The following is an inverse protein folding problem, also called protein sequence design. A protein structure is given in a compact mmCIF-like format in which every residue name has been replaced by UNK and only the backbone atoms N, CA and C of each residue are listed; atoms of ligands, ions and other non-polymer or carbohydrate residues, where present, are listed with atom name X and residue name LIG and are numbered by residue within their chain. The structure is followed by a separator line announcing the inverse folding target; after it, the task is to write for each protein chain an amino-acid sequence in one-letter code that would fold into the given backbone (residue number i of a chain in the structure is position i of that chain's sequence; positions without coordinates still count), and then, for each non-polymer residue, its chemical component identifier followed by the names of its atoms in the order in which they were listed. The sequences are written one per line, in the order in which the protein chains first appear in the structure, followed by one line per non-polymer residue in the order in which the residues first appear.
data_IF_402706903012
#
_entry.id   IF_402706903012
#
_cell.length_a   1.000
_cell.length_b   1.000
_cell.length_c   1.000
_cell.angle_alpha   90.00
_cell.angle_beta   90.00
_cell.angle_gamma   90.00
#
_symmetry.space_group_name_H-M   'P 1'
#
loop_
_entity.id
_entity.type
_entity.pdbx_description
1 polymer ?
#
# COMPACT_ATOMS: atom_id res chain seq x y z
N UNK A 1 5.43 -6.54 0.35
CA UNK A 1 4.02 -7.96 0.27
C UNK A 1 3.87 -7.76 -1.17
N UNK A 2 3.39 -7.05 -1.69
CA UNK A 2 3.22 -6.72 -3.06
C UNK A 2 3.50 -6.44 -4.22
N UNK A 3 4.97 -6.33 -4.01
CA UNK A 3 6.07 -6.75 -4.94
C UNK A 3 6.01 -8.18 -5.03
N UNK A 4 5.99 -8.92 -4.49
CA UNK A 4 6.07 -10.62 -3.68
C UNK A 4 4.94 -11.29 -4.56
N UNK A 5 3.22 -10.78 -4.09
CA UNK A 5 1.78 -11.49 -4.73
C UNK A 5 2.15 -11.03 -6.41
N UNK A 6 2.90 -9.30 -6.52
CA UNK A 6 3.22 -9.88 -8.42
C UNK A 6 3.68 -10.80 -8.72
N UNK A 7 5.13 -10.70 -8.41
CA UNK A 7 5.99 -12.13 -8.42
C UNK A 7 5.47 -13.28 -8.38
N UNK A 8 4.42 -13.71 -7.55
CA UNK A 8 3.87 -15.06 -7.17
C UNK A 8 3.04 -14.87 -8.66
N UNK A 9 2.30 -14.39 -8.80
CA UNK A 9 1.37 -14.07 -9.96
C UNK A 9 1.65 -14.68 -11.45
N UNK A 10 4.02 -13.82 -11.25
CA UNK A 10 3.88 -14.56 -12.92
C UNK A 10 4.21 -15.62 -12.98
N UNK A 11 4.47 -16.72 -11.75
CA UNK A 11 4.31 -17.92 -11.69
C UNK A 11 3.36 -18.81 -12.45
N UNK A 12 1.86 -18.09 -12.27
CA UNK A 12 0.80 -18.61 -12.44
C UNK A 12 0.49 -18.66 -13.66
N UNK A 13 -0.14 -20.30 -14.28
CA UNK A 13 -0.57 -20.41 -15.75
C UNK A 13 -2.31 -20.12 -16.15
N UNK A 14 -3.18 -19.98 -14.84
CA UNK A 14 -4.65 -20.02 -15.12
C UNK A 14 -4.69 -18.78 -14.55
N UNK A 15 -5.99 -18.28 -14.68
CA UNK A 15 -6.55 -16.89 -13.98
C UNK A 15 -6.64 -17.38 -12.66
N UNK A 16 -6.91 -18.44 -12.03
CA UNK A 16 -7.47 -18.89 -10.49
C UNK A 16 -6.13 -18.91 -9.76
N UNK A 17 -5.02 -19.59 -10.39
CA UNK A 17 -3.69 -19.19 -9.95
C UNK A 17 -3.03 -18.16 -9.42
N UNK A 18 -3.20 -16.83 -10.32
CA UNK A 18 -2.93 -15.41 -10.25
C UNK A 18 -4.21 -14.64 -9.43
N UNK A 19 -4.81 -14.91 -9.16
CA UNK A 19 -6.13 -14.78 -7.92
C UNK A 19 -5.91 -15.31 -6.45
N UNK A 20 -5.78 -16.35 -6.65
CA UNK A 20 -5.16 -17.00 -4.86
C UNK A 20 -3.72 -16.62 -4.71
N UNK A 21 -2.52 -16.56 -5.56
CA UNK A 21 -1.45 -16.26 -4.88
C UNK A 21 -1.44 -14.41 -4.27
N UNK A 22 -2.14 -14.07 -5.11
CA UNK A 22 -2.31 -12.29 -4.65
C UNK A 22 -3.16 -12.15 -3.65
N UNK A 23 -4.05 -13.29 -2.93
CA UNK A 23 -5.18 -12.68 -1.94
C UNK A 23 -4.20 -13.34 -0.66
N UNK A 24 -4.06 -13.68 -0.04
CA UNK A 24 -3.12 -13.86 1.29
C UNK A 24 -1.94 -12.56 1.29
N UNK A 25 -0.74 -12.44 0.44
CA UNK A 25 -0.17 -11.09 0.63
C UNK A 25 -0.71 -9.92 0.92
N UNK A 26 -1.96 -9.65 0.06
CA UNK A 26 -2.91 -8.42 -0.34
C UNK A 26 -3.25 -7.97 1.30
N UNK A 27 -4.16 -9.23 1.54
CA UNK A 27 -4.80 -9.17 2.78
C UNK A 27 -3.33 -9.22 4.00
N UNK A 28 -2.70 -9.85 4.04
CA UNK A 28 -1.71 -9.90 5.32
C UNK A 28 -1.41 -8.37 5.06
N UNK A 29 -0.92 -7.53 4.04
CA UNK A 29 -0.64 -6.26 3.72
C UNK A 29 -1.27 -5.21 4.56
N UNK A 30 -2.76 -5.52 4.08
CA UNK A 30 -3.69 -4.62 4.75
C UNK A 30 -4.26 -4.65 5.85
N UNK A 31 -4.41 -6.14 6.57
CA UNK A 31 -4.70 -6.43 7.70
C UNK A 31 -3.45 -5.88 9.11
N UNK A 32 -2.31 -5.72 8.63
CA UNK A 32 -0.93 -5.46 9.34
C UNK A 32 -0.78 -3.84 9.18
N UNK A 33 -2.02 -3.01 8.90
CA UNK A 33 -1.61 -1.60 8.71
C UNK A 33 -0.23 -0.89 7.89
N UNK A 34 0.11 -1.80 6.83
CA UNK A 34 1.25 -1.52 6.45
C UNK A 34 0.91 -0.39 5.06
N UNK A 35 1.42 0.40 4.98
CA UNK A 35 0.80 1.51 4.01
C UNK A 35 1.30 1.68 2.17
N UNK A 36 0.53 1.74 1.50
CA UNK A 36 0.84 1.96 0.44
C UNK A 36 0.39 3.61 -0.26
N UNK A 37 1.31 3.76 -1.09
CA UNK A 37 0.99 5.32 -1.35
C UNK A 37 0.34 5.51 -1.98
N UNK A 38 0.08 4.70 -3.31
CA UNK A 38 -1.32 4.60 -3.80
C UNK A 38 -2.54 4.76 -3.77
N UNK A 39 -2.77 3.88 -2.90
CA UNK A 39 -4.01 3.32 -1.49
C UNK A 39 -4.27 4.54 -0.68
N UNK A 40 -3.62 5.25 -0.05
CA UNK A 40 -3.25 6.38 0.56
C UNK A 40 -3.99 7.54 -0.40
N UNK A 41 -3.27 8.01 -1.71
CA UNK A 41 -4.28 8.60 -2.63
C UNK A 41 -5.60 8.72 -2.66
N UNK A 42 -6.20 7.44 -2.63
CA UNK A 42 -7.66 7.63 -2.89
C UNK A 42 -8.23 7.56 -1.10
N UNK A 43 -7.30 6.53 -0.01
CA UNK A 43 -8.16 6.97 0.89
C UNK A 43 -8.39 8.56 1.69
N UNK A 44 -6.77 9.32 2.22
CA UNK A 44 -6.69 10.20 2.71
C UNK A 44 -7.36 11.37 2.09
N UNK A 45 -7.60 11.63 0.64
CA UNK A 45 -8.22 12.92 0.12
C UNK A 45 -9.83 12.50 0.16
N UNK A 46 -10.33 10.98 -0.04
CA UNK A 46 -11.24 10.81 0.34
C UNK A 46 -11.59 11.08 2.03
N UNK A 47 -11.15 11.19 2.89
CA UNK A 47 -11.33 11.54 3.83
C UNK A 47 -11.42 12.80 4.70
N UNK A 48 -10.60 14.22 3.60
CA UNK A 48 -10.48 15.36 3.15
C UNK A 48 -11.63 15.63 2.92
N UNK A 49 -11.97 14.89 1.83
CA UNK A 49 -13.55 15.51 1.02
C UNK A 49 -14.68 15.11 1.86
N UNK A 50 -14.39 13.98 2.69
CA UNK A 50 -16.05 13.79 4.05
C UNK A 50 -16.03 14.87 4.99
N UNK A 51 -14.65 15.43 5.12
CA UNK A 51 -14.35 16.31 6.03
C UNK A 51 -14.97 17.35 5.67
N UNK A 52 -14.60 17.91 4.59
CA UNK A 52 -15.23 19.30 3.93
C UNK A 52 -16.69 19.59 3.31
N UNK A 53 -17.11 18.57 2.82
CA UNK A 53 -17.99 18.69 2.27
C UNK A 53 -19.27 17.89 2.76
N UNK A 54 -19.18 16.82 4.11
CA UNK A 54 -20.17 16.12 4.59
C UNK A 54 -21.17 17.68 5.46
N UNK A 55 -22.67 17.03 5.17
CA UNK A 55 -23.83 17.52 6.18
C UNK A 55 -23.63 17.91 6.98
N UNK A 56 -24.35 18.59 8.16
CA UNK A 56 -24.46 18.78 9.43
C UNK A 56 -24.97 17.51 9.76
N UNK A 57 -25.98 16.78 9.08
CA UNK A 57 -26.85 15.34 9.34
C UNK A 57 -26.16 14.34 9.71
N UNK A 58 -25.14 14.53 8.56
CA UNK A 58 -24.15 13.58 8.77
C UNK A 58 -23.06 13.22 9.84
N UNK A 59 -22.95 14.48 10.37
CA UNK A 59 -22.07 14.90 11.63
C UNK A 59 -22.57 14.27 12.82
N UNK A 60 -23.86 14.94 12.87
CA UNK A 60 -24.92 14.44 13.79
C UNK A 60 -25.16 12.48 13.92
N UNK A 61 -25.67 12.10 12.57
CA UNK A 61 -25.75 10.62 12.53
C UNK A 61 -24.80 9.84 13.22
N UNK A 62 -23.07 10.19 12.57
CA UNK A 62 -22.26 9.47 13.56
C UNK A 62 -21.67 10.18 14.71
N UNK A 63 -22.30 10.75 15.21
CA UNK A 63 -22.27 11.53 16.64
C UNK A 63 -20.84 11.94 16.86
N UNK A 64 -19.83 12.63 15.64
CA UNK A 64 -18.80 13.09 15.90
C UNK A 64 -18.78 14.82 15.19
N UNK A 65 -17.90 15.37 14.84
CA UNK A 65 -17.37 16.55 14.07
C UNK A 65 -16.51 16.55 13.28
N UNK A 66 -15.78 17.72 12.77
CA UNK A 66 -14.99 17.44 11.21
C UNK A 66 -13.92 18.43 12.54
N UNK A 67 -13.75 18.80 13.63
CA UNK A 67 -12.93 19.21 14.37
C UNK A 67 -11.90 17.96 15.11
N UNK A 68 -13.00 16.98 14.93
CA UNK A 68 -12.27 16.04 15.86
C UNK A 68 -10.96 15.04 14.94
N UNK A 69 -11.20 15.35 13.00
CA UNK A 69 -10.01 15.37 12.04
C UNK A 69 -9.26 16.80 12.17
N UNK A 70 -9.26 17.04 12.59
CA UNK A 70 -8.26 18.49 12.84
C UNK A 70 -6.98 18.25 11.78
N UNK A 71 -5.97 16.99 11.81
CA UNK A 71 -5.34 16.37 11.42
C UNK A 71 -5.50 15.73 9.92
N UNK A 72 -6.57 15.77 9.49
CA UNK A 72 -7.33 15.28 7.58
C UNK A 72 -6.56 16.59 7.13
N UNK A 73 -5.60 17.19 6.72
CA UNK A 73 -5.51 18.48 5.52
C UNK A 73 -4.35 17.49 3.99
N UNK A 74 -4.40 18.64 3.26
CA UNK A 74 -3.40 18.34 2.68
C UNK A 74 -2.06 18.61 2.70
N UNK A 75 -1.83 19.01 3.63
CA UNK A 75 -0.37 19.30 4.23
C UNK A 75 0.16 18.05 4.59
N UNK A 76 -0.58 17.62 5.92
CA UNK A 76 -0.51 16.78 6.67
C UNK A 76 -0.47 15.23 5.47
N UNK A 77 -1.53 15.50 4.82
CA UNK A 77 -1.07 13.95 3.87
C UNK A 77 0.18 13.89 3.41
N UNK A 78 0.33 14.73 2.47
CA UNK A 78 1.70 15.29 1.92
C UNK A 78 3.05 14.62 2.62
N UNK A 79 3.38 15.19 3.51
CA UNK A 79 4.44 14.91 4.59
C UNK A 79 4.53 14.38 5.17
N UNK A 80 3.50 14.10 6.21
CA UNK A 80 3.20 12.90 7.14
C UNK A 80 3.13 11.16 6.88
N UNK A 81 2.49 11.25 5.06
CA UNK A 81 2.48 9.98 4.94
C UNK A 81 2.81 9.91 3.26
N UNK A 82 2.57 10.72 2.59
CA UNK A 82 2.74 10.19 0.99
C UNK A 82 4.32 10.40 1.12
N UNK A 83 4.89 11.35 1.13
CA UNK A 83 6.78 11.40 1.01
C UNK A 83 7.45 9.95 1.47
N UNK A 84 6.93 10.17 3.23
CA UNK A 84 7.64 8.90 4.13
C UNK A 84 6.81 6.95 3.17
N UNK A 85 5.70 7.46 2.87
CA UNK A 85 5.48 6.09 2.28
C UNK A 85 5.92 5.66 1.13
N UNK A 86 6.00 6.81 0.52
CA UNK A 86 6.57 6.44 -0.75
C UNK A 86 8.15 5.75 -1.33
N UNK A 87 9.04 6.74 0.06
CA UNK A 87 10.45 6.19 0.17
C UNK A 87 10.62 4.91 0.33
N UNK A 88 9.69 4.39 1.28
CA UNK A 88 9.21 3.19 1.83
C UNK A 88 9.11 2.30 1.24
N UNK A 89 7.76 2.59 0.23
CA UNK A 89 7.31 1.82 -0.58
C UNK A 89 8.44 1.40 -1.75
N UNK A 90 9.56 2.40 -2.33
CA UNK A 90 10.30 2.07 -3.07
C UNK A 90 11.66 1.56 -2.39
N UNK A 91 11.98 1.33 -1.55
CA UNK A 91 13.16 0.97 -0.72
C UNK A 91 12.65 -0.62 -0.69
N UNK A 92 11.55 -0.81 -0.18
CA UNK A 92 10.73 -2.05 0.01
C UNK A 92 11.09 -3.01 -1.62
N UNK A 93 10.79 -1.95 -2.45
CA UNK A 93 10.75 -3.09 -4.22
C UNK A 93 11.84 -3.14 -4.23
N UNK A 94 13.45 -2.01 -4.14
CA UNK A 94 14.48 -1.90 -4.12
C UNK A 94 15.35 -3.42 -3.74
N UNK A 95 14.50 -3.49 -2.51
CA UNK A 95 15.01 -4.70 -1.58
C UNK A 95 14.92 -6.31 -2.39
N UNK A 96 13.45 -6.23 -2.83
CA UNK A 96 13.16 -7.66 -3.31
C UNK A 96 13.72 -7.80 -4.77
N UNK A 97 14.01 -6.53 -5.71
CA UNK A 97 14.67 -6.86 -6.89
C UNK A 97 15.71 -6.64 -6.25
N UNK A 98 16.89 -6.41 -5.58
CA UNK A 98 18.15 -6.44 -4.99
C UNK A 98 18.76 -8.53 -4.84
N UNK A 99 17.84 -8.93 -4.45
CA UNK A 99 17.54 -10.04 -3.33
C UNK A 99 17.75 -10.69 -4.85
N UNK A 100 16.41 -10.55 -5.61
CA UNK A 100 16.02 -11.49 -6.82
C UNK A 100 17.68 -11.34 -7.81
N UNK A 101 18.03 -10.54 -8.11
CA UNK A 101 19.42 -9.80 -8.96
C UNK A 101 20.46 -10.76 -8.32
N UNK A 102 20.80 -10.97 -7.18
CA UNK A 102 21.99 -11.64 -6.18
C UNK A 102 21.47 -12.90 -6.41
N UNK A 103 20.24 -13.48 -5.94
CA UNK A 103 20.17 -14.92 -6.19
C UNK A 103 20.19 -15.26 -7.43
N UNK A 104 20.22 -14.70 -8.74
CA UNK A 104 20.06 -14.74 -10.50
C UNK A 104 21.61 -15.43 -10.63
N UNK A 105 22.40 -14.05 -10.59
CA UNK A 105 23.58 -13.78 -10.75
C UNK A 105 25.01 -14.89 -9.99
N UNK A 106 24.67 -14.36 -8.28
CA UNK A 106 25.61 -15.49 -7.72
C UNK A 106 25.32 -16.60 -7.35
N UNK A 107 24.34 -17.26 -7.69
CA UNK A 107 24.28 -18.97 -7.48
C UNK A 107 24.76 -19.70 -8.52
N UNK A 108 25.69 -19.50 -9.05
CA UNK A 108 26.56 -20.21 -10.16
C UNK A 108 27.54 -20.27 -10.62
N UNK A 109 28.54 -19.53 -9.50
CA UNK A 109 30.47 -20.12 -9.61
C UNK A 109 30.75 -21.64 -9.11
N UNK A 110 29.98 -22.96 -9.98
CA UNK A 110 30.14 -24.05 -9.92
C UNK A 110 29.95 -24.65 -11.32
N UNK A 111 31.06 -23.71 -12.07
CA UNK A 111 31.23 -24.16 -13.51
C UNK A 111 32.31 -25.64 -13.15
N UNK A 112 31.80 -27.12 -13.41
CA UNK A 112 32.77 -27.87 -14.08
C UNK A 112 34.42 -27.48 -14.58
#
# INVERSE_FOLDING_TARGET
MVCLAVWMSYSGRSLMDKMFAMVLPVAMFVASGFEHSIANMFMIPMGIVVKHFATPEFWQAVGTAPEHFAHLTVSNFIFDNLIPVTLGNIIGGGLLVGLTYWVIYLRGDKQP
#
